data_IF_562747531729
#
_entry.id   IF_562747531729
#
_cell.length_a   1.000
_cell.length_b   1.000
_cell.length_c   1.000
_cell.angle_alpha   90.00
_cell.angle_beta   90.00
_cell.angle_gamma   90.00
#
_symmetry.space_group_name_H-M   'P 1'
#
loop_
_entity.id
_entity.type
_entity.pdbx_description
1 polymer ?
#
# COMPACT_ATOMS: atom_id res chain seq x y z
N UNK A 1 7.30 2.56 21.28
CA UNK A 1 6.35 3.07 21.16
C UNK A 1 4.85 3.09 21.18
N UNK A 2 4.47 2.14 20.92
CA UNK A 2 2.61 1.91 21.11
C UNK A 2 2.53 1.99 22.97
N UNK A 3 3.58 0.85 23.38
CA UNK A 3 3.74 0.85 24.96
C UNK A 3 4.36 1.70 25.78
N UNK A 4 4.30 2.02 26.67
CA UNK A 4 5.46 2.53 27.23
C UNK A 4 6.10 1.29 28.59
N UNK A 5 7.07 1.94 29.60
CA UNK A 5 7.12 0.98 30.25
C UNK A 5 6.56 0.85 31.71
N UNK A 6 5.62 1.08 31.12
CA UNK A 6 4.06 0.63 33.00
C UNK A 6 3.13 -0.22 31.92
N UNK A 7 3.49 -0.85 30.40
CA UNK A 7 2.82 -1.76 29.67
C UNK A 7 1.58 -1.33 29.54
N UNK A 8 1.46 0.33 29.96
CA UNK A 8 0.06 1.27 29.54
C UNK A 8 0.34 1.68 27.98
N UNK A 9 -0.74 1.85 27.33
CA UNK A 9 -1.04 1.93 26.18
C UNK A 9 -0.63 3.81 25.65
N UNK A 10 0.44 4.13 24.92
CA UNK A 10 0.78 5.66 24.74
C UNK A 10 -0.39 6.28 24.13
N UNK A 11 -0.10 7.45 23.60
CA UNK A 11 -0.97 8.10 22.73
C UNK A 11 -1.23 7.51 21.40
N UNK A 12 0.15 6.79 20.74
CA UNK A 12 0.50 6.68 19.77
C UNK A 12 -0.51 5.43 19.94
N UNK A 13 -0.09 4.18 20.96
CA UNK A 13 -0.78 2.89 21.06
C UNK A 13 -2.50 3.10 21.04
N UNK A 14 -3.00 4.24 21.77
CA UNK A 14 -4.62 4.40 21.49
C UNK A 14 -4.66 4.71 19.97
N UNK A 15 -4.08 4.95 19.59
CA UNK A 15 -4.24 5.85 18.04
C UNK A 15 -4.48 4.61 16.70
N UNK A 16 -3.32 3.66 17.45
CA UNK A 16 -2.99 2.21 16.58
C UNK A 16 -4.44 1.24 16.95
N UNK A 17 -4.55 1.33 18.11
CA UNK A 17 -5.53 0.81 18.76
C UNK A 17 -7.09 0.52 17.96
N UNK A 18 -6.97 1.55 17.21
CA UNK A 18 -8.48 2.34 16.95
C UNK A 18 -8.44 1.97 15.26
N UNK A 19 -7.47 1.74 14.30
CA UNK A 19 -7.38 1.38 13.17
C UNK A 19 -7.31 -0.16 12.97
N UNK A 20 -8.10 -0.62 12.12
CA UNK A 20 -8.41 -1.89 11.28
C UNK A 20 -7.72 -2.40 10.82
N UNK A 21 -6.21 -2.30 11.09
CA UNK A 21 -5.07 -2.66 10.25
C UNK A 21 -3.99 -3.01 11.24
N UNK A 22 -3.07 -4.00 10.36
CA UNK A 22 -1.96 -4.46 11.46
C UNK A 22 -1.03 -2.85 11.97
N UNK A 23 0.06 -2.86 13.19
CA UNK A 23 0.16 -2.19 13.44
C UNK A 23 1.33 -1.57 12.81
N UNK A 24 1.89 -1.46 11.92
CA UNK A 24 2.63 -1.08 10.84
C UNK A 24 2.23 -0.77 10.05
N UNK A 25 1.16 -0.92 9.36
CA UNK A 25 0.49 -0.51 8.66
C UNK A 25 -0.12 0.82 9.46
N UNK A 26 -1.31 0.32 10.36
CA UNK A 26 -1.81 1.90 11.11
C UNK A 26 -0.66 2.98 11.48
N UNK A 27 1.03 2.23 11.97
CA UNK A 27 2.10 3.81 11.77
C UNK A 27 1.78 4.39 10.85
N UNK A 28 2.63 3.46 9.57
CA UNK A 28 2.28 4.33 7.68
C UNK A 28 0.94 5.45 7.83
N UNK A 29 -0.30 4.97 8.06
CA UNK A 29 -1.22 5.92 7.80
C UNK A 29 -1.15 6.93 8.88
N UNK A 30 -0.78 6.95 10.21
CA UNK A 30 -0.66 7.79 11.28
C UNK A 30 0.41 8.88 10.88
N UNK A 31 1.74 8.39 10.38
CA UNK A 31 2.95 9.32 10.00
C UNK A 31 2.19 10.12 8.40
N UNK A 32 1.30 9.33 7.78
CA UNK A 32 1.17 10.29 6.54
C UNK A 32 0.27 11.83 6.77
N UNK A 33 -0.47 11.84 7.95
CA UNK A 33 -1.04 12.76 8.75
C UNK A 33 0.07 13.93 8.87
N UNK A 34 1.32 13.78 9.03
CA UNK A 34 2.40 14.83 9.18
C UNK A 34 3.15 14.91 8.55
N UNK A 35 2.97 14.73 7.03
CA UNK A 35 4.03 14.37 5.74
C UNK A 35 2.51 14.69 4.53
N UNK A 36 1.41 15.09 4.94
CA UNK A 36 0.22 15.33 4.46
C UNK A 36 0.07 14.92 2.78
N UNK A 37 -0.39 13.37 3.16
CA UNK A 37 0.00 12.22 2.33
C UNK A 37 -1.33 11.55 2.62
N UNK A 38 -2.30 11.27 3.39
CA UNK A 38 -2.98 10.42 4.14
C UNK A 38 -4.20 10.44 3.03
N UNK A 39 -4.45 10.66 2.11
CA UNK A 39 -4.84 10.16 0.76
C UNK A 39 -4.35 8.84 0.16
N UNK A 40 -3.14 9.53 -0.27
CA UNK A 40 -2.43 7.70 -1.14
C UNK A 40 -2.07 7.22 0.25
N UNK A 41 -1.92 7.34 1.24
CA UNK A 41 -1.08 5.97 2.28
C UNK A 41 -2.84 5.36 3.02
N UNK A 42 -4.10 5.85 2.79
CA UNK A 42 -5.36 5.19 3.15
C UNK A 42 -5.29 4.13 1.81
N UNK A 43 -5.04 4.91 0.87
CA UNK A 43 -4.59 3.61 -0.42
C UNK A 43 -3.50 2.69 -0.64
N UNK A 44 -2.50 3.06 0.04
CA UNK A 44 -1.42 1.93 -0.22
C UNK A 44 -1.09 0.77 1.03
N UNK A 45 -2.02 1.44 2.64
CA UNK A 45 -2.37 0.48 3.61
C UNK A 45 -3.24 -0.24 3.47
N UNK A 46 -4.15 0.05 2.85
CA UNK A 46 -5.76 -0.63 2.83
C UNK A 46 -5.02 -1.65 1.40
N UNK A 47 -4.25 -1.78 0.38
CA UNK A 47 -3.51 -2.48 -0.42
C UNK A 47 -3.09 -3.68 -0.03
N UNK A 48 -1.81 -3.01 0.75
CA UNK A 48 -1.36 -3.81 1.81
C UNK A 48 -2.08 -5.25 2.96
N UNK A 49 -3.15 -4.36 3.19
CA UNK A 49 -3.98 -5.00 4.77
C UNK A 49 -4.46 -6.17 3.69
N UNK A 50 -5.21 -5.83 2.15
CA UNK A 50 -5.63 -6.84 1.49
C UNK A 50 -5.07 -8.05 1.02
N UNK A 51 -5.48 -8.62 0.55
CA UNK A 51 -5.42 -10.18 -0.47
C UNK A 51 -4.65 -9.34 -1.78
N UNK A 52 -3.14 -9.52 -2.31
CA UNK A 52 -2.94 -9.00 -3.72
C UNK A 52 -4.21 -9.34 -5.10
N UNK A 53 -4.58 -8.50 -5.56
CA UNK A 53 -5.50 -9.16 -6.65
C UNK A 53 -4.75 -8.94 -8.22
N UNK A 54 -3.56 -9.05 -7.94
CA UNK A 54 -2.58 -9.68 -9.06
C UNK A 54 -3.08 -11.26 -8.97
N UNK A 55 -3.46 -11.74 -10.26
CA UNK A 55 -3.28 -13.31 -10.23
C UNK A 55 -2.18 -13.23 -11.51
N UNK A 56 -1.00 -14.33 -10.73
CA UNK A 56 -0.42 -15.18 -12.17
C UNK A 56 -0.26 -16.85 -11.65
N UNK A 57 -1.03 -17.10 -12.47
CA UNK A 57 -1.36 -18.58 -12.95
C UNK A 57 0.33 -18.79 -13.69
N UNK A 58 0.23 -20.52 -13.34
CA UNK A 58 1.89 -20.84 -13.80
C UNK A 58 1.45 -21.25 -15.47
N UNK A 59 0.44 -21.06 -16.02
CA UNK A 59 1.05 -21.17 -17.74
C UNK A 59 0.60 -19.82 -18.34
N UNK A 60 0.42 -18.62 -17.68
CA UNK A 60 0.12 -17.41 -18.23
C UNK A 60 1.14 -16.44 -17.51
N UNK A 61 1.99 -17.14 -16.78
CA UNK A 61 2.60 -15.65 -15.86
C UNK A 61 3.42 -14.90 -16.43
N UNK A 62 4.11 -14.94 -17.59
CA UNK A 62 4.52 -14.13 -18.47
C UNK A 62 3.40 -13.10 -19.35
N UNK A 63 2.51 -13.66 -19.65
CA UNK A 63 1.20 -12.91 -20.07
C UNK A 63 0.70 -11.78 -19.08
N UNK A 64 0.73 -12.16 -18.04
CA UNK A 64 0.19 -11.58 -16.55
C UNK A 64 0.78 -10.69 -16.14
N UNK A 65 2.14 -10.49 -15.96
CA UNK A 65 3.24 -9.55 -15.69
C UNK A 65 3.62 -8.62 -16.68
N UNK A 66 3.02 -8.81 -17.83
CA UNK A 66 3.38 -7.73 -19.21
C UNK A 66 1.73 -6.95 -18.96
N UNK A 67 0.44 -7.97 -18.84
CA UNK A 67 -0.67 -7.18 -18.48
C UNK A 67 -0.41 -6.22 -17.31
N UNK A 68 -0.35 -6.38 -16.23
CA UNK A 68 0.17 -5.71 -14.92
C UNK A 68 1.01 -4.60 -15.15
N UNK A 69 2.58 -5.21 -15.72
CA UNK A 69 3.08 -3.79 -16.46
C UNK A 69 2.60 -2.50 -16.64
N UNK A 70 1.83 -3.02 -17.64
CA UNK A 70 1.14 -1.89 -18.51
C UNK A 70 0.18 -0.79 -17.35
N UNK A 71 -0.55 -1.40 -16.63
CA UNK A 71 -1.31 -0.93 -16.04
C UNK A 71 -0.26 0.21 -14.22
N UNK A 72 0.25 -0.82 -14.10
CA UNK A 72 0.92 -0.02 -12.88
C UNK A 72 2.30 0.38 -12.95
N UNK A 73 2.79 0.30 -13.87
CA UNK A 73 4.23 0.63 -14.22
C UNK A 73 4.62 1.39 -15.48
N UNK A 74 4.48 3.03 -15.37
CA UNK A 74 5.00 3.51 -15.96
C UNK A 74 6.60 3.64 -15.77
N UNK A 75 7.31 4.56 -17.08
CA UNK A 75 8.59 4.27 -17.86
C UNK A 75 9.37 5.00 -16.10
N UNK A 76 8.75 5.97 -15.62
CA UNK A 76 9.16 6.65 -14.25
C UNK A 76 8.83 5.98 -13.40
N UNK A 77 8.14 4.83 -12.48
CA UNK A 77 7.52 4.23 -11.80
C UNK A 77 9.12 3.33 -11.29
N UNK A 78 9.29 3.91 -10.08
CA UNK A 78 10.56 3.25 -9.46
C UNK A 78 10.02 2.74 -7.93
N UNK A 79 8.65 2.68 -7.36
CA UNK A 79 8.30 2.38 -6.44
C UNK A 79 6.88 1.34 -6.59
N UNK A 80 6.68 0.34 -5.97
CA UNK A 80 6.03 -0.78 -6.06
C UNK A 80 5.03 -0.30 -5.42
N UNK A 81 5.17 0.73 -4.43
CA UNK A 81 3.99 1.21 -3.47
C UNK A 81 3.45 2.62 -4.42
N UNK A 82 3.59 2.84 -4.91
CA UNK A 82 3.18 4.24 -6.24
C UNK A 82 2.35 3.73 -7.18
N UNK A 83 2.94 1.70 -7.59
CA UNK A 83 2.15 1.34 -8.77
C UNK A 83 0.93 1.41 -8.27
N UNK A 84 0.48 0.67 -6.31
CA UNK A 84 -0.83 0.86 -5.80
C UNK A 84 -1.32 2.00 -6.23
N UNK A 85 -1.34 3.16 -6.22
CA UNK A 85 -1.90 4.19 -6.73
C UNK A 85 -2.69 4.47 -8.04
N UNK A 86 -1.58 3.86 -9.06
CA UNK A 86 -1.97 3.30 -10.19
C UNK A 86 -2.90 2.52 -10.61
N UNK A 87 -2.89 1.06 -9.64
CA UNK A 87 -4.52 0.32 -10.02
C UNK A 87 -5.43 0.71 -9.49
N UNK A 88 -5.39 1.75 -8.48
CA UNK A 88 -6.67 2.30 -7.82
C UNK A 88 -7.10 3.25 -8.54
N UNK A 89 -6.22 3.59 -9.42
CA UNK A 89 -7.00 5.29 -10.63
C UNK A 89 -7.48 4.45 -11.70
N UNK A 90 -7.00 3.60 -12.38
CA UNK A 90 -7.31 2.74 -13.08
C UNK A 90 -8.42 1.88 -13.07
N UNK A 91 -9.08 1.36 -12.01
CA UNK A 91 -9.40 0.11 -11.09
C UNK A 91 -11.12 1.37 -11.00
N UNK A 92 -10.96 2.45 -10.50
CA UNK A 92 -11.65 3.48 -9.80
C UNK A 92 -12.47 4.28 -11.49
N UNK A 93 -11.73 4.44 -12.22
CA UNK A 93 -11.89 4.51 -14.17
C UNK A 93 -12.94 3.72 -14.32
N UNK A 94 -12.45 1.98 -14.60
CA UNK A 94 -12.83 1.18 -14.81
C UNK A 94 -14.15 1.13 -14.39
N UNK A 95 -14.36 1.31 -13.30
CA UNK A 95 -15.65 1.10 -12.63
C UNK A 95 -16.71 2.09 -13.09
N UNK A 96 -16.45 3.37 -13.29
CA UNK A 96 -17.17 4.33 -13.85
C UNK A 96 -17.32 4.38 -14.98
N UNK A 97 -16.85 4.07 -15.94
CA UNK A 97 -17.40 3.66 -17.27
C UNK A 97 -17.94 1.94 -17.83
N UNK A 98 -18.05 1.20 -16.51
CA UNK A 98 -18.42 0.03 -17.41
C UNK A 98 -19.35 -0.72 -16.43
N UNK A 99 -20.18 -1.57 -17.15
CA UNK A 99 -21.41 -2.38 -16.42
C UNK A 99 -20.45 -3.40 -15.18
N UNK A 100 -21.05 -4.31 -14.61
CA UNK A 100 -20.68 -4.84 -13.16
C UNK A 100 -20.20 -6.41 -14.50
N UNK A 101 -20.89 -6.51 -15.39
CA UNK A 101 -20.00 -7.64 -16.21
C UNK A 101 -18.87 -7.32 -16.89
N UNK A 102 -18.89 -5.78 -17.78
CA UNK A 102 -17.34 -5.52 -18.69
C UNK A 102 -16.72 -5.47 -17.28
N UNK A 103 -16.71 -4.65 -16.62
CA UNK A 103 -15.89 -4.69 -15.57
C UNK A 103 -15.04 -5.75 -14.65
N UNK A 104 -15.65 -6.62 -14.80
CA UNK A 104 -15.62 -8.16 -14.63
C UNK A 104 -14.73 -9.04 -15.74
N UNK A 105 -14.92 -8.84 -16.62
CA UNK A 105 -14.32 -9.14 -18.18
C UNK A 105 -13.28 -8.63 -18.34
N UNK A 106 -12.91 -6.98 -18.06
CA UNK A 106 -11.87 -5.84 -18.04
C UNK A 106 -10.64 -6.41 -16.94
N UNK A 107 -10.99 -6.62 -15.73
CA UNK A 107 -10.49 -7.53 -14.48
C UNK A 107 -10.03 -8.68 -15.45
N UNK A 108 -10.12 -9.57 -15.65
CA UNK A 108 -10.05 -11.34 -15.93
C UNK A 108 -9.28 -11.11 -17.11
N UNK A 109 -9.79 -9.89 -18.20
CA UNK A 109 -8.31 -10.16 -19.00
C UNK A 109 -6.92 -9.43 -18.88
N UNK A 110 -6.83 -8.67 -17.80
CA UNK A 110 -5.89 -7.89 -17.01
C UNK A 110 -5.09 -9.00 -15.65
N UNK A 111 -6.01 -10.25 -15.66
CA UNK A 111 -5.15 -11.20 -14.26
C UNK A 111 -5.59 -10.43 -13.03
N UNK A 112 -7.13 -9.67 -13.05
CA UNK A 112 -7.01 -8.93 -11.72
C UNK A 112 -8.04 -9.57 -11.35
N UNK A 113 -7.86 -10.11 -10.02
CA UNK A 113 -9.38 -10.48 -9.56
C UNK A 113 -10.23 -9.44 -8.82
N UNK A 114 -11.46 -9.41 -9.34
CA UNK A 114 -12.53 -7.94 -8.99
C UNK A 114 -12.77 -8.74 -7.45
N UNK A 115 -12.81 -9.51 -6.96
CA UNK A 115 -13.43 -10.12 -5.61
C UNK A 115 -12.24 -9.15 -4.83
N UNK A 116 -11.30 -9.12 -4.82
CA UNK A 116 -10.02 -8.86 -4.21
C UNK A 116 -9.71 -7.48 -4.52
N UNK A 117 -9.96 -6.68 -5.32
CA UNK A 117 -10.55 -5.46 -5.35
C UNK A 117 -11.47 -4.80 -4.99
N UNK A 118 -12.68 -5.74 -5.24
CA UNK A 118 -13.72 -4.90 -3.86
C UNK A 118 -13.16 -4.92 -2.32
N UNK A 119 -12.50 -6.33 -1.84
CA UNK A 119 -12.20 -6.02 -0.79
C UNK A 119 -11.27 -5.15 -0.11
N UNK A 120 -10.38 -4.43 -0.98
CA UNK A 120 -9.43 -3.14 -0.75
C UNK A 120 -9.79 -2.22 -0.85
N UNK A 121 -11.12 -2.07 -1.72
CA UNK A 121 -12.10 -0.77 -1.84
C UNK A 121 -13.05 -0.81 -0.12
N UNK A 122 -13.59 -1.97 0.14
CA UNK A 122 -14.15 -1.69 1.51
C UNK A 122 -13.40 -1.81 2.31
N UNK A 123 -12.33 -2.08 2.50
CA UNK A 123 -10.45 -1.61 4.04
C UNK A 123 -10.62 -0.20 3.35
N UNK A 124 -10.36 -0.27 2.00
CA UNK A 124 -10.15 1.32 1.77
C UNK A 124 -11.65 2.69 2.36
N UNK A 125 -12.63 2.12 1.99
CA UNK A 125 -13.51 2.78 2.52
C UNK A 125 -13.90 2.79 4.48
N UNK A 126 -13.60 1.92 4.99
CA UNK A 126 -13.55 2.10 6.47
C UNK A 126 -12.54 2.92 6.86
N UNK A 127 -11.21 2.56 6.70
CA UNK A 127 -10.27 3.27 7.27
C UNK A 127 -10.60 4.95 6.83
N UNK A 128 -11.22 5.27 5.46
CA UNK A 128 -11.78 6.75 5.03
C UNK A 128 -12.67 7.15 6.04
N UNK A 129 -13.64 6.50 6.08
CA UNK A 129 -14.66 6.56 7.17
C UNK A 129 -13.84 6.90 9.03
N UNK A 130 -13.48 5.80 9.05
CA UNK A 130 -12.39 6.40 10.58
C UNK A 130 -11.38 7.34 10.55
N UNK A 131 -11.14 8.20 9.61
CA UNK A 131 -10.37 9.30 9.57
C UNK A 131 -10.82 10.14 9.32
N UNK A 132 -12.01 10.50 9.15
CA UNK A 132 -12.93 11.38 9.24
C UNK A 132 -13.58 11.62 10.25
N UNK A 133 -14.02 10.48 10.85
CA UNK A 133 -14.70 10.58 12.67
C UNK A 133 -12.95 11.31 13.42
N UNK A 134 -12.43 10.59 13.53
CA UNK A 134 -10.86 11.02 13.49
C UNK A 134 -10.83 12.95 13.43
N UNK A 135 -11.43 13.36 12.96
CA UNK A 135 -11.54 14.70 12.15
C UNK A 135 -9.89 15.04 11.38
N UNK A 136 -9.34 13.96 10.98
CA UNK A 136 -8.43 13.63 9.91
C UNK A 136 -8.23 14.70 8.67
N UNK A 137 -7.63 15.59 8.51
CA UNK A 137 -7.76 16.11 7.21
C UNK A 137 -6.75 15.62 6.00
N UNK A 138 -8.03 14.39 5.22
CA UNK A 138 -7.31 14.46 3.59
C UNK A 138 -6.24 15.26 3.14
N UNK A 139 -5.15 15.40 2.35
CA UNK A 139 -4.57 16.46 1.48
C UNK A 139 -5.27 16.76 0.18
N UNK A 140 -5.10 17.72 -0.08
CA UNK A 140 -6.37 18.26 -1.38
C UNK A 140 -5.23 18.01 -2.86
N UNK A 141 -4.07 18.85 -2.73
CA UNK A 141 -3.50 18.44 -3.67
C UNK A 141 -2.73 16.71 -3.36
N UNK A 142 -2.25 15.95 -4.44
CA UNK A 142 -1.83 15.02 -4.56
C UNK A 142 0.07 15.10 -3.77
N UNK A 143 0.34 14.04 -3.09
CA UNK A 143 1.37 13.91 -2.42
C UNK A 143 2.46 13.49 -3.36
N UNK A 144 3.83 13.90 -3.13
CA UNK A 144 5.12 13.64 -3.35
C UNK A 144 5.74 12.69 -3.06
N UNK A 145 6.03 12.04 -4.32
CA UNK A 145 6.91 10.42 -3.92
C UNK A 145 7.97 10.49 -2.79
N UNK A 146 8.31 11.64 -2.04
CA UNK A 146 9.39 11.60 -0.89
C UNK A 146 8.46 11.85 0.46
N UNK A 147 6.96 12.06 0.24
CA UNK A 147 5.91 12.51 1.42
C UNK A 147 5.55 10.90 1.39
N UNK A 148 5.25 10.61 0.66
CA UNK A 148 4.72 9.40 0.67
C UNK A 148 5.97 8.25 1.40
N UNK A 149 7.34 7.90 0.65
CA UNK A 149 7.76 6.93 1.69
C UNK A 149 8.58 7.20 2.65
N UNK A 150 8.62 8.72 3.06
CA UNK A 150 8.84 9.02 4.55
C UNK A 150 7.70 8.39 5.58
N UNK A 151 6.38 8.12 5.24
CA UNK A 151 5.64 7.88 5.94
C UNK A 151 5.63 6.56 5.72
N UNK A 152 5.77 5.78 4.65
CA UNK A 152 5.55 4.54 4.68
C UNK A 152 7.05 3.54 5.43
N UNK A 153 8.24 4.54 5.32
CA UNK A 153 9.35 4.09 6.20
C UNK A 153 9.03 3.99 7.57
N UNK A 154 7.77 4.56 8.29
CA UNK A 154 7.63 4.69 9.54
C UNK A 154 7.36 3.42 9.79
N UNK A 155 7.09 2.76 9.21
CA UNK A 155 6.23 1.10 9.23
C UNK A 155 7.50 -0.24 8.97
N UNK A 156 8.25 0.07 8.26
CA UNK A 156 8.89 -0.57 7.28
C UNK A 156 10.39 -0.24 7.90
N UNK A 157 10.91 -0.03 9.26
CA UNK A 157 12.03 0.30 9.57
C UNK A 157 12.50 -0.75 10.25
N UNK A 158 11.78 -2.08 10.73
CA UNK A 158 12.44 -3.53 10.86
C UNK A 158 13.42 -4.23 9.03
N UNK A 159 12.69 -3.53 7.42
CA UNK A 159 12.38 -3.76 6.84
C UNK A 159 13.66 -2.93 5.51
N UNK A 160 14.49 -2.36 6.30
CA UNK A 160 15.37 -1.39 5.84
C UNK A 160 16.63 -2.19 5.50
N UNK A 161 17.37 -2.01 4.76
CA UNK A 161 18.79 -3.27 4.01
C UNK A 161 19.46 -1.77 3.56
N UNK A 162 20.95 -2.17 4.28
CA UNK A 162 21.95 -1.07 3.81
C UNK A 162 23.02 -2.16 3.31
N UNK A 163 23.35 -1.47 1.85
CA UNK A 163 24.40 -2.15 0.71
C UNK A 163 25.58 -2.50 1.66
N UNK A 164 26.02 -3.56 1.29
CA UNK A 164 27.44 -4.21 2.17
C UNK A 164 28.30 -3.88 0.84
N UNK A 165 29.67 -3.60 2.10
CA UNK A 165 31.28 -3.63 1.19
C UNK A 165 30.97 -4.74 0.23
N UNK A 166 30.61 -5.86 0.50
CA UNK A 166 30.46 -6.80 -0.55
C UNK A 166 30.06 -7.15 -1.65
N UNK A 167 29.91 -7.28 -2.65
CA UNK A 167 29.39 -7.10 -4.22
C UNK A 167 28.35 -7.79 -4.13
N UNK A 168 27.20 -7.37 -3.82
CA UNK A 168 25.17 -7.54 -4.30
C UNK A 168 24.74 -8.28 -2.75
N UNK A 169 25.82 -8.09 -1.87
CA UNK A 169 24.83 -7.95 -0.42
C UNK A 169 24.23 -7.08 0.33
N UNK A 170 23.62 -6.89 0.94
CA UNK A 170 22.63 -5.44 1.84
C UNK A 170 22.77 -7.07 3.31
N UNK A 171 22.91 -5.52 4.26
CA UNK A 171 22.85 -6.18 5.32
C UNK A 171 21.33 -5.29 5.82
N UNK A 172 20.51 -6.44 6.20
CA UNK A 172 19.21 -5.76 7.13
C UNK A 172 18.83 -6.13 8.46
N UNK A 173 17.97 -6.07 9.07
CA UNK A 173 17.84 -5.42 10.33
C UNK A 173 18.33 -6.69 10.67
N UNK A 174 18.75 -6.57 12.77
CA UNK A 174 19.47 -7.88 13.19
C UNK A 174 20.51 -8.35 12.44
N UNK A 175 21.41 -7.65 11.75
CA UNK A 175 22.39 -8.46 10.92
C UNK A 175 22.01 -9.70 9.96
N UNK A 176 20.91 -9.59 9.64
CA UNK A 176 20.68 -10.46 8.24
C UNK A 176 20.91 -10.35 7.00
N UNK A 177 21.99 -10.97 6.27
CA UNK A 177 22.40 -10.62 4.69
C UNK A 177 21.28 -11.11 3.90
N UNK A 178 21.13 -10.41 2.99
CA UNK A 178 19.96 -10.76 1.91
C UNK A 178 20.64 -10.29 0.45
N UNK A 179 20.11 -10.76 -0.98
CA UNK A 179 20.53 -10.45 -2.27
C UNK A 179 18.72 -9.83 -2.70
N UNK A 180 19.40 -8.63 -3.79
CA UNK A 180 18.26 -8.51 -4.26
C UNK A 180 18.34 -8.92 -5.87
N UNK A 181 17.33 -9.48 -5.98
CA UNK A 181 17.64 -10.26 -7.27
C UNK A 181 16.33 -9.20 -8.48
#
# INVERSE_FOLDING_TARGET
>A
GAVDDRQGLTRLGRDLARLPLDPRLGRMVLAARDHHCLSELTIIASALGAQDPRLRPPEQQQTADEAHRRILFGPEEQSEFTAWLKLWAWYDEAMKHNSARKLTQLCQKNFLSVLRLREWRDIHGQLHTLAAELGWKFNTSPATYEQIHRALLTGLLGNIGCKSEEKGDYLGARGIRFVVH
#
